data_IF_676231096501
#
_entry.id   IF_676231096501
#
_cell.length_a   1.000
_cell.length_b   1.000
_cell.length_c   1.000
_cell.angle_alpha   90.00
_cell.angle_beta   90.00
_cell.angle_gamma   90.00
#
_symmetry.space_group_name_H-M   'P 1'
#
loop_
_entity.id
_entity.type
_entity.pdbx_description
1 polymer ?
#
# COMPACT_ATOMS: atom_id res chain seq x y z
N UNK A 1 22.54 22.54 -66.89
CA UNK A 1 22.21 21.07 -67.23
C UNK A 1 23.63 20.26 -66.33
N UNK A 2 24.13 20.50 -65.40
CA UNK A 2 23.28 18.77 -64.30
C UNK A 2 23.33 19.36 -62.82
N UNK A 3 22.05 18.96 -62.34
CA UNK A 3 21.69 19.10 -60.42
C UNK A 3 22.30 17.39 -60.37
N UNK A 4 22.78 17.53 -58.75
CA UNK A 4 22.79 16.91 -57.95
C UNK A 4 23.42 15.57 -57.96
N UNK A 5 24.53 14.97 -57.36
CA UNK A 5 24.24 13.93 -56.47
C UNK A 5 25.35 13.46 -55.40
N UNK A 6 25.39 14.36 -54.41
CA UNK A 6 26.72 13.98 -53.38
C UNK A 6 26.07 14.61 -52.01
N UNK A 7 24.29 14.91 -51.62
CA UNK A 7 24.26 15.07 -50.27
C UNK A 7 23.44 13.60 -50.17
N UNK A 8 24.50 12.64 -50.30
CA UNK A 8 23.73 11.03 -49.68
C UNK A 8 24.10 11.03 -48.47
N UNK A 9 24.70 12.20 -47.84
CA UNK A 9 24.52 11.63 -46.45
C UNK A 9 23.56 11.75 -45.65
N UNK A 10 23.13 10.17 -46.07
CA UNK A 10 22.02 9.73 -45.38
C UNK A 10 22.32 9.42 -43.77
N UNK A 11 21.70 10.13 -42.87
CA UNK A 11 21.15 10.64 -41.75
C UNK A 11 21.21 9.21 -41.43
N UNK A 12 22.59 8.19 -41.55
CA UNK A 12 22.04 7.35 -40.12
C UNK A 12 21.86 7.46 -38.87
N UNK A 13 20.17 6.51 -38.87
CA UNK A 13 19.04 7.04 -37.56
C UNK A 13 20.92 6.60 -36.47
N UNK A 14 20.79 7.48 -35.61
CA UNK A 14 21.71 7.04 -34.35
C UNK A 14 21.31 6.02 -33.78
N UNK A 15 21.68 5.00 -33.85
CA UNK A 15 21.04 3.75 -33.12
C UNK A 15 20.80 3.35 -32.12
N UNK A 16 19.41 3.68 -31.46
CA UNK A 16 18.98 3.98 -30.03
C UNK A 16 19.73 3.02 -29.24
N UNK A 17 20.62 3.24 -28.14
CA UNK A 17 21.09 2.18 -27.60
C UNK A 17 19.90 1.25 -26.87
N UNK A 18 20.21 0.13 -26.31
CA UNK A 18 19.59 -1.18 -25.97
C UNK A 18 18.70 -0.51 -24.57
N UNK A 19 19.69 -0.15 -23.45
CA UNK A 19 19.39 0.44 -22.74
C UNK A 19 18.64 1.56 -22.41
N UNK A 20 18.17 2.74 -23.25
CA UNK A 20 17.42 3.82 -24.15
C UNK A 20 16.17 2.87 -24.26
N UNK A 21 16.37 2.11 -25.62
CA UNK A 21 15.40 1.62 -25.56
C UNK A 21 14.33 0.70 -24.65
N UNK A 22 14.86 -0.01 -23.40
CA UNK A 22 14.57 -0.53 -22.35
C UNK A 22 13.92 0.52 -21.40
N UNK A 23 14.49 1.61 -20.89
CA UNK A 23 13.90 2.75 -19.99
C UNK A 23 12.72 3.07 -21.28
N UNK A 24 12.58 3.72 -21.92
CA UNK A 24 11.69 4.24 -22.81
C UNK A 24 10.26 3.38 -23.15
N UNK A 25 10.43 2.17 -23.31
CA UNK A 25 9.68 1.28 -23.11
C UNK A 25 8.77 1.05 -21.86
N UNK A 26 9.72 1.16 -20.72
CA UNK A 26 8.93 0.73 -19.14
C UNK A 26 8.92 2.16 -18.88
N UNK A 27 8.84 3.70 -19.20
CA UNK A 27 8.57 4.61 -18.69
C UNK A 27 6.90 4.46 -19.53
N UNK A 28 6.93 4.66 -20.62
CA UNK A 28 5.77 4.87 -21.80
C UNK A 28 4.78 4.10 -20.71
N UNK A 29 4.63 2.91 -20.76
CA UNK A 29 4.22 1.76 -19.84
C UNK A 29 3.80 1.90 -18.42
N UNK A 30 4.89 2.73 -17.91
CA UNK A 30 4.63 3.18 -16.47
C UNK A 30 3.43 4.66 -15.99
N UNK A 31 3.99 5.51 -17.38
CA UNK A 31 2.65 6.76 -16.94
C UNK A 31 1.53 6.33 -17.73
N UNK A 32 1.07 5.11 -18.40
CA UNK A 32 -0.06 4.64 -18.89
C UNK A 32 -0.96 4.35 -17.34
N UNK A 33 -0.30 3.94 -17.00
CA UNK A 33 -0.47 2.45 -15.83
C UNK A 33 -0.49 3.73 -14.50
N UNK A 34 -0.25 4.47 -14.30
CA UNK A 34 -0.46 5.84 -13.05
C UNK A 34 -1.16 6.58 -13.72
N UNK A 35 -1.95 6.82 -14.86
CA UNK A 35 -2.89 7.55 -15.18
C UNK A 35 -4.11 6.88 -15.38
N UNK A 36 -4.50 5.24 -15.43
CA UNK A 36 -5.71 4.55 -15.48
C UNK A 36 -5.30 3.24 -14.77
N UNK A 37 -4.12 3.38 -14.30
CA UNK A 37 -4.51 1.75 -13.07
C UNK A 37 -4.73 1.00 -13.80
N UNK A 38 -4.16 -0.33 -13.09
CA UNK A 38 -4.02 -1.80 -13.82
C UNK A 38 -5.33 -2.49 -14.13
N UNK A 39 -6.52 -1.63 -14.87
CA UNK A 39 -7.94 -1.82 -15.42
C UNK A 39 -8.08 -3.41 -15.38
N UNK A 40 -6.96 -3.88 -16.11
CA UNK A 40 -7.76 -5.58 -16.55
C UNK A 40 -6.88 -6.86 -16.65
N UNK A 41 -5.66 -6.12 -15.44
CA UNK A 41 -4.56 -7.32 -15.11
C UNK A 41 -3.56 -6.57 -16.21
N UNK A 42 -2.46 -7.71 -16.17
CA UNK A 42 -1.63 -7.81 -17.14
C UNK A 42 -1.45 -8.56 -18.48
N UNK A 43 -2.67 -9.40 -18.46
CA UNK A 43 -3.27 -10.10 -19.55
C UNK A 43 -3.23 -9.67 -20.67
N UNK A 44 -3.80 -8.12 -21.12
CA UNK A 44 -3.91 -7.50 -21.94
C UNK A 44 -3.38 -6.21 -22.58
N UNK A 45 -2.13 -5.86 -21.51
CA UNK A 45 -0.88 -5.29 -22.07
C UNK A 45 -0.46 -5.30 -23.73
N UNK A 46 -0.34 -4.47 -24.51
CA UNK A 46 -0.37 -4.82 -25.99
C UNK A 46 1.55 -4.56 -26.22
N UNK A 47 2.30 -4.99 -25.73
CA UNK A 47 3.47 -4.75 -26.19
C UNK A 47 3.31 -3.80 -27.93
N UNK A 48 2.87 -4.02 -28.72
CA UNK A 48 2.49 -3.07 -29.77
C UNK A 48 2.68 -1.47 -29.36
N UNK A 49 1.34 -1.44 -28.78
CA UNK A 49 1.06 -0.11 -28.45
C UNK A 49 2.36 0.55 -27.62
N UNK A 50 3.06 0.09 -26.83
CA UNK A 50 3.81 0.58 -25.95
C UNK A 50 5.10 1.15 -26.40
N UNK A 51 5.54 -0.35 -28.11
CA UNK A 51 6.61 0.39 -28.39
C UNK A 51 6.39 1.56 -29.80
N UNK A 52 4.20 1.88 -30.29
CA UNK A 52 3.97 3.06 -30.63
C UNK A 52 4.20 4.32 -29.48
N UNK A 53 4.09 4.10 -28.46
CA UNK A 53 4.03 5.27 -27.32
C UNK A 53 5.25 5.32 -27.13
N UNK A 54 6.13 4.39 -27.07
CA UNK A 54 8.05 5.05 -26.57
C UNK A 54 8.54 5.41 -27.58
N UNK A 55 8.08 5.12 -28.92
CA UNK A 55 8.53 5.74 -30.31
C UNK A 55 10.15 5.34 -30.47
N UNK A 56 9.62 4.11 -30.30
CA UNK A 56 11.04 2.95 -30.35
C UNK A 56 11.10 1.77 -31.47
N UNK A 57 12.54 1.61 -32.47
CA UNK A 57 11.87 0.16 -33.24
C UNK A 57 11.77 -1.06 -32.65
N UNK A 58 10.71 -1.26 -33.48
CA UNK A 58 10.36 -2.68 -32.59
C UNK A 58 11.16 -3.66 -33.44
N UNK A 59 12.24 -3.95 -33.78
CA UNK A 59 13.44 -5.07 -34.26
C UNK A 59 14.54 -4.31 -32.84
N UNK A 60 14.23 -3.25 -32.17
CA UNK A 60 15.20 -3.22 -31.27
C UNK A 60 14.75 -3.82 -29.94
N UNK A 61 13.33 -3.23 -29.70
CA UNK A 61 12.42 -3.95 -28.37
C UNK A 61 12.45 -5.62 -28.47
N UNK A 62 12.06 -6.38 -29.83
CA UNK A 62 12.07 -7.63 -30.04
C UNK A 62 13.48 -8.52 -29.60
N UNK A 63 14.75 -7.52 -29.43
CA UNK A 63 15.71 -7.69 -28.83
C UNK A 63 16.40 -8.14 -27.39
N UNK A 64 15.52 -6.97 -26.94
CA UNK A 64 15.64 -7.08 -25.55
C UNK A 64 14.84 -7.56 -24.84
N UNK A 65 12.99 -8.32 -25.49
CA UNK A 65 12.31 -8.78 -25.19
C UNK A 65 12.02 -9.77 -25.78
N UNK A 66 12.10 -10.97 -26.23
CA UNK A 66 12.20 -12.09 -27.07
C UNK A 66 10.45 -12.11 -27.00
N UNK A 67 10.18 -11.89 -25.72
CA UNK A 67 8.56 -12.44 -25.24
C UNK A 67 7.86 -11.64 -24.48
N UNK A 68 6.64 -11.25 -24.80
CA UNK A 68 5.80 -10.31 -24.25
C UNK A 68 5.74 -10.16 -22.80
N UNK A 69 6.09 -11.80 -22.25
CA UNK A 69 6.02 -12.29 -20.95
C UNK A 69 7.36 -11.75 -19.83
N UNK A 70 8.25 -11.82 -20.84
CA UNK A 70 9.83 -10.81 -20.64
C UNK A 70 9.49 -9.58 -20.25
N UNK A 71 8.99 -8.92 -21.33
CA UNK A 71 8.68 -7.16 -20.80
C UNK A 71 7.58 -7.45 -19.72
N UNK A 72 6.28 -8.00 -19.47
CA UNK A 72 5.65 -7.67 -18.54
C UNK A 72 6.32 -8.32 -17.12
N UNK A 73 7.22 -9.33 -17.10
CA UNK A 73 8.55 -9.37 -15.70
C UNK A 73 9.05 -8.04 -15.63
N UNK A 74 9.79 -7.50 -16.19
CA UNK A 74 10.35 -6.08 -16.44
C UNK A 74 9.54 -5.01 -15.98
N UNK A 75 8.62 -4.84 -16.74
CA UNK A 75 7.33 -4.01 -15.71
C UNK A 75 6.84 -3.91 -14.80
N UNK A 76 6.16 -5.30 -14.34
CA UNK A 76 6.27 -5.39 -12.57
C UNK A 76 7.09 -4.55 -11.95
N UNK A 77 8.36 -5.23 -12.29
CA UNK A 77 9.99 -4.45 -11.32
C UNK A 77 9.85 -3.08 -11.93
N UNK A 78 9.74 -3.09 -12.88
CA UNK A 78 9.53 -1.23 -12.52
C UNK A 78 8.82 -0.45 -12.20
N UNK A 79 7.50 -1.12 -11.73
CA UNK A 79 6.41 -0.06 -11.28
C UNK A 79 6.14 -0.56 -9.92
N UNK A 80 6.53 -1.29 -9.48
CA UNK A 80 6.85 -1.59 -8.06
C UNK A 80 8.12 -1.38 -7.05
N UNK A 81 8.89 -1.04 -7.62
CA UNK A 81 10.35 -1.07 -7.39
C UNK A 81 10.42 0.36 -7.15
N UNK A 82 9.48 1.86 -7.11
CA UNK A 82 10.08 3.02 -6.67
C UNK A 82 9.29 2.61 -5.60
N UNK A 83 9.63 3.94 -4.84
CA UNK A 83 9.57 4.34 -3.20
C UNK A 83 8.14 4.60 -2.47
N UNK A 84 6.85 4.38 -3.70
CA UNK A 84 5.51 4.65 -4.08
C UNK A 84 4.56 4.22 -2.28
N UNK A 85 5.08 2.61 -2.10
CA UNK A 85 4.87 2.15 -0.94
C UNK A 85 5.81 2.45 0.22
N UNK A 86 6.64 3.31 0.21
CA UNK A 86 7.77 3.37 1.18
C UNK A 86 6.82 3.73 2.82
N UNK A 87 6.49 4.42 2.15
CA UNK A 87 5.69 4.97 4.27
C UNK A 87 4.91 4.39 4.70
N UNK A 88 4.71 3.25 4.77
CA UNK A 88 3.96 1.96 5.63
C UNK A 88 3.28 2.70 6.24
N UNK A 89 2.75 3.88 6.38
CA UNK A 89 1.76 4.32 7.44
C UNK A 89 1.13 5.45 6.39
N UNK A 90 0.27 5.52 6.11
CA UNK A 90 -0.49 6.92 5.23
C UNK A 90 -0.68 8.10 6.05
N UNK A 91 0.61 9.30 5.43
CA UNK A 91 1.14 10.50 6.39
C UNK A 91 -0.41 10.80 6.78
N UNK A 92 -1.54 11.29 6.36
CA UNK A 92 -2.68 12.07 6.79
C UNK A 92 -3.43 11.17 7.94
N UNK A 93 -3.19 10.21 7.41
CA UNK A 93 -3.71 9.43 9.29
C UNK A 93 -2.47 9.29 10.43
N UNK A 94 -1.37 9.44 9.90
CA UNK A 94 -0.44 10.21 10.95
C UNK A 94 -0.47 10.85 11.57
N UNK A 95 -0.70 12.54 10.75
CA UNK A 95 -0.84 13.75 11.47
C UNK A 95 -2.06 13.03 12.29
N UNK A 96 -3.35 13.27 11.35
CA UNK A 96 -4.21 13.03 12.38
C UNK A 96 -4.12 11.95 13.57
N UNK A 97 -3.50 11.05 13.82
CA UNK A 97 -2.83 10.67 14.87
C UNK A 97 -1.92 11.12 15.60
N UNK A 98 -1.20 12.04 15.35
CA UNK A 98 -0.59 13.24 16.09
C UNK A 98 -1.16 14.19 16.84
N UNK A 99 -2.05 14.18 15.97
CA UNK A 99 -3.11 16.03 16.69
C UNK A 99 -4.05 15.20 18.02
N UNK A 100 -4.44 14.00 17.66
CA UNK A 100 -5.00 13.48 18.98
C UNK A 100 -4.51 13.45 19.76
N UNK A 101 -2.89 12.87 19.87
CA UNK A 101 -1.94 12.58 20.63
C UNK A 101 -1.94 13.50 21.95
N UNK A 102 -1.29 15.08 21.27
CA UNK A 102 -1.00 16.14 21.66
C UNK A 102 -2.52 16.92 22.48
N UNK A 103 -3.39 17.04 21.53
CA UNK A 103 -4.68 17.34 22.46
C UNK A 103 -4.83 16.81 23.84
N UNK A 104 -4.90 15.34 23.61
CA UNK A 104 -5.15 14.28 24.77
C UNK A 104 -3.91 13.91 26.24
N UNK A 105 -3.00 15.29 26.31
CA UNK A 105 -1.78 15.50 27.40
C UNK A 105 -2.76 15.65 28.27
N UNK A 106 -3.45 16.19 28.95
CA UNK A 106 -4.06 15.48 30.03
C UNK A 106 -4.49 14.12 30.69
N UNK A 107 -4.53 13.37 29.46
CA UNK A 107 -5.41 12.17 29.76
C UNK A 107 -3.70 10.99 29.39
N UNK A 108 -2.85 11.55 29.52
CA UNK A 108 -1.41 10.37 29.55
C UNK A 108 -1.23 10.00 31.00
N UNK A 109 -1.59 10.71 31.89
CA UNK A 109 -1.03 10.41 33.44
C UNK A 109 -1.46 9.66 34.41
N UNK A 110 -2.29 8.80 33.58
CA UNK A 110 -2.72 7.36 34.21
C UNK A 110 -2.44 5.95 33.17
N UNK A 111 -2.67 4.59 33.40
CA UNK A 111 -2.44 3.88 32.04
C UNK A 111 -3.92 3.85 31.61
N UNK A 112 -4.91 4.25 32.32
CA UNK A 112 -6.57 3.98 31.39
C UNK A 112 -6.86 5.16 30.68
N UNK A 113 -6.15 6.11 31.05
CA UNK A 113 -6.06 7.24 30.07
C UNK A 113 -5.33 7.10 28.92
N UNK A 114 -3.72 6.98 28.94
CA UNK A 114 -2.97 6.63 27.97
C UNK A 114 -3.70 5.70 27.35
N UNK A 115 -4.69 4.40 27.80
CA UNK A 115 -5.59 3.56 26.67
C UNK A 115 -6.34 4.12 25.77
N UNK A 116 -7.46 4.87 26.74
CA UNK A 116 -8.18 6.05 26.31
C UNK A 116 -7.72 6.64 24.67
N UNK A 117 -6.84 7.29 25.08
CA UNK A 117 -5.91 8.05 23.96
C UNK A 117 -5.95 7.35 22.55
N UNK A 118 -5.01 5.96 22.94
CA UNK A 118 -4.73 5.11 22.12
C UNK A 118 -6.03 4.69 20.97
N UNK A 119 -7.30 4.39 21.71
CA UNK A 119 -8.35 3.76 21.08
C UNK A 119 -8.75 5.17 20.46
N UNK A 120 -8.78 6.30 20.71
CA UNK A 120 -9.09 7.87 19.82
C UNK A 120 -8.29 7.83 18.25
N UNK A 121 -6.79 7.51 18.86
CA UNK A 121 -5.93 7.27 17.69
C UNK A 121 -6.53 5.98 16.76
N UNK A 122 -6.25 5.30 17.10
CA UNK A 122 -7.45 4.10 15.95
C UNK A 122 -8.67 4.38 15.17
N UNK A 123 -9.48 5.20 16.22
CA UNK A 123 -10.73 5.51 15.61
C UNK A 123 -10.28 6.46 14.88
N UNK A 124 -9.51 7.79 14.79
CA UNK A 124 -9.33 8.69 13.58
C UNK A 124 -8.51 7.69 12.51
N UNK A 125 -7.31 7.34 13.21
CA UNK A 125 -6.16 6.75 12.38
C UNK A 125 -6.87 6.13 11.00
N UNK A 126 -7.82 4.64 11.57
CA UNK A 126 -8.70 4.01 10.90
C UNK A 126 -9.45 4.75 9.42
N UNK A 127 -10.21 5.77 10.30
CA UNK A 127 -10.86 6.71 8.98
C UNK A 127 -10.19 6.77 7.93
N UNK A 128 -9.09 7.86 8.36
CA UNK A 128 -8.41 8.13 7.38
C UNK A 128 -7.54 7.14 6.43
N UNK A 129 -6.66 6.35 7.11
CA UNK A 129 -6.61 5.20 6.30
C UNK A 129 -7.63 4.37 5.38
N UNK A 130 -9.03 3.95 5.76
CA UNK A 130 -9.39 3.82 4.69
C UNK A 130 -9.67 4.76 3.17
N UNK A 131 -10.29 5.85 3.66
CA UNK A 131 -10.26 6.70 2.39
C UNK A 131 -9.09 7.06 1.92
N UNK A 132 -7.83 7.49 1.92
CA UNK A 132 -6.40 7.15 1.44
C UNK A 132 -6.43 5.63 0.76
N UNK A 133 -6.59 4.94 1.20
CA UNK A 133 -7.06 3.22 0.34
C UNK A 133 -7.93 3.63 -0.79
N UNK A 134 -9.16 4.09 -0.49
CA UNK A 134 -10.01 3.81 -1.01
C UNK A 134 -9.65 4.54 -2.35
N UNK A 135 -8.91 5.84 -2.31
CA UNK A 135 -8.16 6.91 -3.75
C UNK A 135 -6.88 6.37 -3.98
N UNK A 136 -6.67 5.30 -3.51
CA UNK A 136 -5.10 4.88 -3.84
C UNK A 136 -5.01 3.90 -5.39
N UNK A 137 -4.58 4.75 -6.43
CA UNK A 137 -5.00 3.88 -7.78
C UNK A 137 -3.58 3.14 -7.62
N UNK A 138 -2.32 3.40 -6.91
CA UNK A 138 -1.09 2.60 -6.20
C UNK A 138 -2.03 1.40 -5.89
N UNK A 139 -2.37 1.37 -4.80
CA UNK A 139 -3.25 0.30 -4.08
C UNK A 139 -4.01 -0.50 -4.76
N UNK A 140 -5.23 -0.40 -5.63
CA UNK A 140 -5.92 -0.85 -6.25
C UNK A 140 -4.73 -1.41 -7.17
N UNK A 141 -4.27 -1.03 -7.98
CA UNK A 141 -2.84 -1.19 -9.23
C UNK A 141 -2.01 -2.67 -8.40
N UNK A 142 -1.81 -2.69 -7.12
CA UNK A 142 -1.04 -3.73 -6.34
C UNK A 142 -2.17 -5.04 -6.29
N UNK A 143 -3.42 -4.40 -5.50
CA UNK A 143 -4.13 -5.44 -5.78
C UNK A 143 -4.96 -6.23 -6.87
N UNK A 144 -5.12 -5.36 -7.66
CA UNK A 144 -5.16 -6.17 -9.57
C UNK A 144 -4.00 -7.19 -9.93
N UNK A 145 -2.72 -6.94 -9.73
CA UNK A 145 -1.81 -7.65 -9.65
C UNK A 145 -1.68 -9.11 -8.86
N UNK A 146 -2.00 -8.68 -7.33
CA UNK A 146 -2.19 -10.11 -6.51
C UNK A 146 -3.32 -10.91 -7.20
N UNK A 147 -4.10 -10.21 -7.67
CA UNK A 147 -5.40 -11.33 -8.01
C UNK A 147 -5.02 -11.83 -9.43
N UNK A 148 -4.11 -10.92 -10.00
CA UNK A 148 -3.88 -12.03 -11.14
C UNK A 148 -3.02 -12.98 -11.00
N UNK A 149 -2.06 -13.19 -10.11
CA UNK A 149 -1.26 -14.11 -9.36
C UNK A 149 -1.80 -15.54 -9.64
N UNK A 150 -3.21 -15.49 -9.41
CA UNK A 150 -3.67 -17.22 -9.10
C UNK A 150 -4.20 -17.89 -10.55
N UNK A 151 -4.24 -16.55 -11.36
CA UNK A 151 -5.04 -17.13 -12.59
C UNK A 151 -3.70 -16.92 -14.06
N UNK A 152 -2.50 -16.47 -13.58
CA UNK A 152 -0.94 -16.65 -14.27
C UNK A 152 -0.68 -18.21 -14.56
N UNK A 153 -0.65 -18.13 -16.13
CA UNK A 153 0.27 -19.24 -16.51
C UNK A 153 1.25 -19.53 -15.73
N UNK A 154 2.59 -20.77 -15.69
CA UNK A 154 3.65 -20.68 -15.29
C UNK A 154 4.25 -20.23 -16.58
N UNK A 155 5.98 -18.88 -15.67
CA UNK A 155 6.45 -18.25 -16.90
C UNK A 155 6.65 -16.95 -15.68
N UNK A 156 8.10 -16.43 -16.70
CA UNK A 156 8.42 -15.27 -16.32
C UNK A 156 7.72 -14.05 -15.35
N UNK A 157 6.54 -13.80 -16.28
CA UNK A 157 5.88 -12.64 -15.52
C UNK A 157 5.02 -13.24 -14.29
N UNK A 158 4.62 -14.25 -14.11
CA UNK A 158 4.00 -14.95 -12.80
C UNK A 158 4.97 -14.76 -11.55
N UNK A 159 6.11 -15.25 -11.81
CA UNK A 159 7.80 -15.57 -11.27
C UNK A 159 8.21 -13.74 -10.38
N UNK A 160 7.92 -12.82 -11.51
CA UNK A 160 7.72 -11.57 -11.21
C UNK A 160 7.09 -11.04 -9.85
N UNK A 161 5.51 -11.52 -10.60
CA UNK A 161 4.58 -11.24 -9.36
C UNK A 161 5.00 -11.59 -8.18
N UNK A 162 5.30 -13.10 -8.14
CA UNK A 162 5.05 -13.35 -6.80
C UNK A 162 6.30 -12.38 -6.22
N UNK A 163 7.26 -12.75 -6.40
CA UNK A 163 8.41 -11.77 -6.23
C UNK A 163 8.28 -10.82 -5.60
N UNK A 164 7.79 -9.70 -6.41
CA UNK A 164 7.17 -8.33 -6.45
C UNK A 164 6.17 -8.74 -5.29
N UNK A 165 5.12 -8.95 -5.11
CA UNK A 165 3.91 -9.48 -3.86
C UNK A 165 4.94 -9.71 -2.26
N UNK A 166 5.71 -10.66 -2.82
CA UNK A 166 6.57 -10.85 -1.29
C UNK A 166 7.38 -10.21 -0.72
N UNK A 167 8.15 -9.59 -1.91
CA UNK A 167 8.70 -7.93 -1.53
C UNK A 167 8.22 -7.05 -0.55
N UNK A 168 7.11 -7.06 -1.46
CA UNK A 168 6.35 -5.74 -0.97
C UNK A 168 5.15 -5.85 0.25
N UNK A 169 5.00 -7.26 0.59
CA UNK A 169 4.43 -8.01 1.86
C UNK A 169 5.38 -7.85 2.93
N UNK A 170 6.15 -8.52 2.69
CA UNK A 170 7.52 -8.25 3.63
C UNK A 170 7.48 -6.87 4.00
N UNK A 171 7.95 -6.13 3.54
CA UNK A 171 8.64 -4.75 3.31
C UNK A 171 7.52 -3.71 4.57
N UNK A 172 5.87 -3.91 4.15
CA UNK A 172 4.97 -3.38 4.28
C UNK A 172 4.87 -4.19 5.60
N UNK A 173 4.48 -5.44 6.44
CA UNK A 173 4.01 -5.50 7.33
C UNK A 173 5.38 -5.64 8.39
N UNK A 174 6.51 -5.47 7.61
CA UNK A 174 7.69 -4.82 9.19
C UNK A 174 7.85 -3.20 9.33
N UNK A 175 7.35 -2.62 8.45
CA UNK A 175 7.22 -1.29 8.67
C UNK A 175 6.17 -1.30 9.91
N UNK A 176 4.78 -1.73 9.28
CA UNK A 176 3.62 -1.45 10.38
C UNK A 176 4.28 -2.54 11.28
N UNK A 177 4.60 -3.31 11.51
CA UNK A 177 5.64 -3.78 13.07
C UNK A 177 6.23 -3.40 13.60
N UNK A 178 7.04 -2.03 13.16
CA UNK A 178 8.02 -1.15 14.15
C UNK A 178 7.07 0.06 14.39
N UNK A 179 6.18 0.28 13.16
CA UNK A 179 5.08 1.25 13.74
C UNK A 179 4.03 0.59 15.02
N UNK A 180 3.62 -0.45 15.08
CA UNK A 180 3.10 -0.73 16.13
C UNK A 180 3.89 -1.02 17.33
N UNK A 181 5.17 -1.51 17.58
CA UNK A 181 6.10 -1.24 18.52
C UNK A 181 6.00 0.03 19.53
N UNK A 182 6.38 1.31 18.44
CA UNK A 182 6.52 2.56 19.17
C UNK A 182 5.50 2.94 19.63
N UNK A 183 4.11 2.13 18.97
CA UNK A 183 3.43 2.62 19.94
C UNK A 183 2.93 1.94 21.04
N UNK A 184 3.22 0.67 20.95
CA UNK A 184 3.29 0.12 22.15
C UNK A 184 4.23 0.69 23.63
N UNK A 185 5.24 0.98 22.82
CA UNK A 185 6.25 1.46 24.00
C UNK A 185 5.62 3.14 24.00
N UNK A 186 5.06 3.82 23.12
CA UNK A 186 4.46 5.00 23.49
C UNK A 186 3.56 5.13 24.07
N UNK A 187 3.06 4.06 24.61
CA UNK A 187 1.23 3.43 25.72
C UNK A 187 1.93 3.00 27.07
N UNK A 188 3.08 2.51 27.09
CA UNK A 188 3.92 1.35 27.82
C UNK A 188 2.06 0.52 28.32
N UNK A 189 1.98 0.01 26.76
CA UNK A 189 1.18 -1.55 27.00
C UNK A 189 1.95 -2.54 26.07
N UNK A 190 1.80 -3.45 26.26
CA UNK A 190 2.30 -4.90 25.98
C UNK A 190 1.43 -5.88 25.72
N UNK A 191 2.14 -6.61 24.69
CA UNK A 191 1.34 -7.71 24.04
C UNK A 191 1.10 -9.34 25.24
N UNK A 192 -0.08 -9.56 24.87
CA UNK A 192 -0.19 -11.03 25.73
C UNK A 192 0.84 -12.40 25.44
N UNK A 193 1.10 -12.57 26.26
CA UNK A 193 2.36 -14.14 25.89
C UNK A 193 1.63 -14.86 24.71
N UNK A 194 2.53 -15.16 23.55
CA UNK A 194 2.42 -15.91 22.29
C UNK A 194 1.83 -14.89 20.86
N UNK A 195 1.53 -13.97 21.37
CA UNK A 195 1.11 -12.38 20.46
C UNK A 195 2.48 -11.86 19.94
N UNK A 196 2.65 -11.57 18.65
CA UNK A 196 4.04 -10.72 18.06
C UNK A 196 3.50 -9.46 17.39
N UNK A 197 4.00 -8.22 17.51
CA UNK A 197 3.65 -7.15 17.04
C UNK A 197 3.58 -7.65 15.70
N UNK A 198 4.24 -8.51 14.73
CA UNK A 198 4.19 -8.85 13.52
C UNK A 198 2.70 -9.61 13.44
N UNK A 199 2.09 -10.25 13.81
CA UNK A 199 1.09 -11.16 13.51
C UNK A 199 0.03 -9.82 13.99
N UNK A 200 0.12 -8.61 15.05
CA UNK A 200 -0.87 -7.51 15.30
C UNK A 200 -0.55 -6.79 13.61
N UNK A 201 0.22 -6.65 13.30
CA UNK A 201 0.61 -5.71 11.73
C UNK A 201 -0.02 -6.80 10.69
N UNK A 202 -0.25 -7.68 10.63
CA UNK A 202 -1.07 -8.59 9.40
C UNK A 202 -2.30 -8.76 9.64
N UNK A 203 -2.87 -8.41 11.06
CA UNK A 203 -4.13 -9.04 11.07
C UNK A 203 -5.20 -7.53 10.68
N UNK A 204 -4.43 -6.14 11.26
CA UNK A 204 -5.09 -5.12 10.76
C UNK A 204 -4.61 -4.81 9.62
N UNK A 205 -3.90 -4.95 8.62
CA UNK A 205 -3.63 -4.83 6.98
C UNK A 205 -4.82 -5.81 6.86
N UNK A 206 -5.10 -6.46 6.78
CA UNK A 206 -5.69 -7.68 6.20
C UNK A 206 -6.95 -7.26 6.54
N UNK A 207 -7.53 -7.21 7.88
CA UNK A 207 -8.80 -6.42 8.47
C UNK A 207 -9.26 -4.92 7.56
N UNK A 208 -8.40 -4.13 7.48
CA UNK A 208 -8.17 -3.03 6.50
C UNK A 208 -8.38 -3.01 5.32
N UNK A 209 -7.79 -3.96 5.12
CA UNK A 209 -7.34 -4.08 3.01
C UNK A 209 -8.78 -4.67 2.46
N UNK A 210 -9.74 -5.59 3.41
CA UNK A 210 -10.18 -6.65 3.02
C UNK A 210 -12.05 -5.61 3.06
N UNK A 211 -11.78 -4.37 4.42
CA UNK A 211 -12.97 -3.94 4.39
C UNK A 211 -13.25 -2.95 3.41
N UNK A 212 -11.87 -2.22 2.87
CA UNK A 212 -11.78 -1.53 1.66
C UNK A 212 -12.04 -1.89 0.11
N UNK A 213 -11.26 -2.93 0.03
CA UNK A 213 -12.18 -3.69 -0.72
C UNK A 213 -13.32 -4.46 -1.06
N UNK A 214 -14.31 -4.90 0.06
CA UNK A 214 -15.30 -5.35 0.42
C UNK A 214 -17.01 -4.20 0.35
N UNK A 215 -15.93 -2.65 1.25
CA UNK A 215 -16.85 -1.77 0.98
C UNK A 215 -17.27 -1.40 -0.30
N UNK A 216 -16.79 -1.19 -1.62
CA UNK A 216 -16.64 -0.97 -2.82
C UNK A 216 -17.73 -1.87 -3.24
N UNK A 217 -18.16 -2.79 -3.06
CA UNK A 217 -19.19 -3.90 -3.46
C UNK A 217 -20.47 -4.17 -2.43
N UNK A 218 -20.38 -3.69 -1.30
CA UNK A 218 -21.68 -4.49 -0.50
C UNK A 218 -21.87 -2.39 0.59
N UNK A 219 -21.48 -1.50 0.13
CA UNK A 219 -20.84 -0.38 0.30
C UNK A 219 -21.95 0.15 2.00
N UNK A 220 -23.22 -0.06 1.52
CA UNK A 220 -24.20 0.42 2.71
C UNK A 220 -24.06 -0.49 4.29
N UNK A 221 -23.93 -2.02 4.09
CA UNK A 221 -23.55 -2.86 5.41
C UNK A 221 -22.08 -2.60 5.96
N UNK A 222 -21.04 -2.25 5.24
CA UNK A 222 -19.68 -1.85 5.59
C UNK A 222 -19.23 -0.91 6.06
N UNK A 223 -19.65 0.01 5.66
CA UNK A 223 -19.66 1.84 5.71
C UNK A 223 -20.68 2.04 7.15
N UNK A 224 -21.58 1.18 7.54
CA UNK A 224 -22.30 1.26 8.87
C UNK A 224 -21.29 1.86 10.08
N UNK A 225 -21.56 2.78 10.70
CA UNK A 225 -21.53 3.28 12.23
C UNK A 225 -21.90 2.12 13.57
N UNK A 226 -20.83 2.60 14.31
CA UNK A 226 -20.81 2.08 15.32
C UNK A 226 -21.28 3.03 16.18
N UNK A 227 -21.94 3.14 17.74
CA UNK A 227 -22.04 4.07 18.45
C UNK A 227 -21.13 3.03 19.75
N UNK A 228 -19.99 3.60 20.18
CA UNK A 228 -19.44 3.42 21.31
C UNK A 228 -18.73 4.48 22.16
N UNK A 229 -18.00 4.47 23.13
CA UNK A 229 -17.11 5.12 23.96
C UNK A 229 -16.22 6.07 23.28
N UNK A 230 -16.34 7.25 23.39
CA UNK A 230 -14.99 8.21 22.84
C UNK A 230 -13.83 8.59 23.93
N UNK A 231 -12.80 8.84 23.85
CA UNK A 231 -11.90 9.87 24.85
C UNK A 231 -12.56 9.99 25.99
N UNK A 232 -13.66 10.43 26.32
CA UNK A 232 -14.23 11.03 27.29
C UNK A 232 -14.87 10.32 28.16
N UNK A 233 -15.55 9.15 27.30
CA UNK A 233 -16.45 8.03 27.88
C UNK A 233 -17.70 8.71 27.47
N UNK A 234 -17.94 9.55 26.53
CA UNK A 234 -19.23 9.85 25.95
C UNK A 234 -19.34 9.29 24.72
N UNK A 235 -20.47 8.36 24.16
CA UNK A 235 -20.86 7.74 22.73
C UNK A 235 -20.72 8.75 21.46
N UNK A 236 -19.90 8.12 20.84
CA UNK A 236 -19.14 9.03 19.86
C UNK A 236 -19.56 7.58 18.45
N UNK A 237 -19.29 8.04 17.48
CA UNK A 237 -19.40 7.59 16.40
C UNK A 237 -18.06 6.47 15.97
N UNK A 238 -17.81 5.29 15.64
CA UNK A 238 -16.99 4.30 15.00
C UNK A 238 -17.27 3.71 13.45
N UNK A 239 -16.37 3.70 12.81
CA UNK A 239 -16.23 2.93 11.59
C UNK A 239 -16.67 1.45 12.05
N UNK A 240 -17.01 0.67 11.08
CA UNK A 240 -16.65 -0.94 11.42
C UNK A 240 -15.18 -1.01 11.59
N UNK A 241 -14.35 -0.91 10.84
CA UNK A 241 -12.86 -0.72 10.09
C UNK A 241 -12.04 -0.20 11.92
N UNK A 242 -12.54 1.13 12.40
CA UNK A 242 -12.17 1.01 13.53
C UNK A 242 -12.41 0.25 14.67
N UNK A 243 -13.33 0.14 15.13
CA UNK A 243 -14.03 -0.83 15.61
C UNK A 243 -13.00 -2.18 15.61
N UNK A 244 -13.07 -2.84 14.64
CA UNK A 244 -12.79 -4.49 14.09
C UNK A 244 -11.10 -4.08 14.99
N UNK A 245 -10.39 -2.46 14.13
CA UNK A 245 -9.08 -2.63 14.80
C UNK A 245 -8.35 -3.09 16.03
N UNK A 246 -9.88 -1.90 16.74
CA UNK A 246 -9.97 -1.93 18.68
C UNK A 246 -9.69 -2.84 19.12
N UNK A 247 -10.79 -3.93 18.50
CA UNK A 247 -11.03 -5.46 18.93
C UNK A 247 -9.98 -6.62 18.99
N UNK A 248 -9.49 -6.15 17.79
CA UNK A 248 -8.30 -6.81 17.52
C UNK A 248 -7.04 -6.60 18.67
N UNK A 249 -7.00 -5.20 18.36
CA UNK A 249 -5.60 -4.71 19.38
C UNK A 249 -5.95 -4.89 20.70
N UNK A 250 -7.11 -4.66 21.19
CA UNK A 250 -7.55 -4.78 22.65
C UNK A 250 -7.54 -6.56 23.52
N UNK A 251 -7.99 -7.70 22.04
CA UNK A 251 -7.73 -9.14 22.42
C UNK A 251 -6.54 -9.61 22.61
N UNK A 252 -5.44 -8.80 21.97
CA UNK A 252 -3.94 -9.16 21.87
C UNK A 252 -3.15 -8.32 22.62
N UNK A 253 -3.72 -7.11 24.08
CA UNK A 253 -3.16 -6.55 24.73
C UNK A 253 -3.15 -7.22 26.39
N UNK A 254 -2.30 -6.77 26.69
CA UNK A 254 -2.36 -7.44 28.05
C UNK A 254 -3.65 -6.51 29.14
N UNK A 255 -4.30 -6.62 30.13
CA UNK A 255 -5.20 -6.12 31.01
C UNK A 255 -4.83 -4.66 31.48
N UNK A 256 -5.18 -3.63 31.74
CA UNK A 256 -4.49 -2.21 32.09
C UNK A 256 -4.96 -2.92 33.63
N UNK A 257 -3.61 -2.52 34.20
CA UNK A 257 -3.63 -3.11 35.61
C UNK A 257 -4.96 -1.84 36.17
N UNK A 258 -5.63 -2.35 37.48
CA UNK A 258 -6.67 -1.27 38.12
C UNK A 258 -5.37 -0.49 38.73
N UNK A 259 -5.80 1.07 38.72
CA UNK A 259 -4.83 1.92 38.92
C UNK A 259 -5.35 1.47 40.74
N UNK A 260 -4.28 1.32 41.36
CA UNK A 260 -3.65 0.86 42.95
C UNK A 260 -4.65 2.13 43.85
N UNK A 261 -5.35 2.13 44.21
CA UNK A 261 -5.97 3.45 45.60
C UNK A 261 -4.86 3.65 45.99
N UNK A 262 -4.77 4.90 46.03
CA UNK A 262 -3.46 5.44 46.72
C UNK A 262 -3.45 5.10 48.23
N UNK A 263 -2.52 4.13 48.72
CA UNK A 263 -2.41 3.86 50.05
C UNK A 263 -2.51 4.90 51.20
N UNK A 264 -3.47 4.58 51.97
CA UNK A 264 -4.56 5.23 53.13
C UNK A 264 -3.31 5.47 53.91
N UNK A 265 -2.43 6.94 53.65
CA UNK A 265 -1.48 7.31 55.06
C UNK A 265 -2.02 8.27 56.10
#
# INVERSE_FOLDING_TARGET
MTMNDSDETALRSTRIPADQVRTRMLRAAREVISAHGLTVGFAHLPMEEYIRLAAVPRSSVYRIWSTREEFVADLIGEIFVADRFADGADPDAQRAMTEVYERSSAHLGTAAGRRQVAWEMIRIGANSSVETLRASVDWSSYNALLACTFSMEEGPAREAVRATARRLETMLSQRLRDYYQDVLDQFSASLRPGFTTLQLAHLTAIVTDGLVHRGRLLDDELDAVVTAPGLDGEPVEWSLTAWTIRSIVDGMLEPVAEDEPPADR
#
